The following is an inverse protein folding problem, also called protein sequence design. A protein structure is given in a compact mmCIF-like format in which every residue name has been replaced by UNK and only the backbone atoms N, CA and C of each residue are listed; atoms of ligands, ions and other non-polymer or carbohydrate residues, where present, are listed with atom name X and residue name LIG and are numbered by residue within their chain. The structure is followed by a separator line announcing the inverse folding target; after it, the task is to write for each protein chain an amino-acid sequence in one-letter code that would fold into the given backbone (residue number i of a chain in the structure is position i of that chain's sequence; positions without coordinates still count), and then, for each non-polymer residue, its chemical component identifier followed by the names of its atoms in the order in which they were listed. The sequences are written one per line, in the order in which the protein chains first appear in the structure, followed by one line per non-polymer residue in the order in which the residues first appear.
data_IF_126822292913
#
_entry.id   IF_126822292913
#
_cell.length_a   1.000
_cell.length_b   1.000
_cell.length_c   1.000
_cell.angle_alpha   90.00
_cell.angle_beta   90.00
_cell.angle_gamma   90.00
#
_symmetry.space_group_name_H-M   'P 1'
#
loop_
_entity.id
_entity.type
_entity.pdbx_description
1 polymer ?
#
# COMPACT_ATOMS: atom_id res chain seq x y z
N UNK A 1 -11.03 29.52 13.98
CA UNK A 1 -11.53 28.43 14.63
C UNK A 1 -10.50 27.26 14.37
N UNK A 2 -9.93 27.07 15.48
CA UNK A 2 -9.20 25.53 14.87
C UNK A 2 -10.43 24.44 14.50
N UNK A 3 -10.84 24.12 13.57
CA UNK A 3 -11.67 22.44 13.75
C UNK A 3 -10.65 21.60 15.52
N UNK A 4 -11.83 21.39 15.81
CA UNK A 4 -11.27 20.48 17.08
C UNK A 4 -11.15 18.98 16.72
N UNK A 5 -10.32 18.71 16.48
CA UNK A 5 -9.98 17.28 15.95
C UNK A 5 -10.74 16.17 17.22
N UNK A 6 -11.39 15.21 16.62
CA UNK A 6 -11.75 14.11 17.32
C UNK A 6 -11.09 13.45 18.02
N UNK A 7 -10.16 13.10 17.62
CA UNK A 7 -9.06 12.50 18.24
C UNK A 7 -7.68 12.70 17.39
N UNK A 8 -6.86 13.30 18.83
CA UNK A 8 -5.13 13.50 18.70
C UNK A 8 -4.48 12.33 19.44
N UNK A 9 -3.80 12.22 19.23
CA UNK A 9 -2.80 10.46 20.02
C UNK A 9 -1.18 10.57 19.69
N UNK A 10 -0.57 10.65 20.62
CA UNK A 10 1.13 10.69 20.58
C UNK A 10 1.55 9.22 19.85
N UNK A 11 2.95 9.02 18.80
CA UNK A 11 3.44 7.73 19.15
C UNK A 11 4.29 7.49 17.66
N UNK A 12 4.69 6.59 17.97
CA UNK A 12 6.01 6.12 16.83
C UNK A 12 4.89 5.76 15.49
N UNK A 13 5.13 6.39 14.61
CA UNK A 13 4.89 5.42 13.02
C UNK A 13 5.61 4.28 12.34
N UNK A 14 5.51 3.06 12.22
CA UNK A 14 6.38 2.45 11.86
C UNK A 14 6.78 2.67 10.33
N UNK A 15 6.41 3.48 9.39
CA UNK A 15 6.13 3.42 8.05
C UNK A 15 7.27 5.01 7.71
N UNK A 16 7.22 5.79 8.38
CA UNK A 16 8.15 7.42 8.46
C UNK A 16 9.06 7.13 9.70
N UNK A 17 9.24 5.79 10.37
CA UNK A 17 10.36 4.99 11.67
C UNK A 17 10.17 6.82 12.35
N UNK A 18 9.34 7.77 12.87
CA UNK A 18 9.35 8.47 13.45
C UNK A 18 8.62 8.68 14.35
N UNK A 19 8.68 9.23 15.56
CA UNK A 19 7.66 9.59 16.44
C UNK A 19 6.63 11.35 16.17
N UNK A 20 5.50 11.10 15.90
CA UNK A 20 4.49 11.52 15.22
C UNK A 20 3.47 11.87 16.27
N UNK A 21 2.18 12.72 15.34
CA UNK A 21 0.78 12.66 16.43
C UNK A 21 -0.16 11.57 15.09
N UNK A 22 -1.26 11.30 15.34
CA UNK A 22 -2.14 10.60 14.86
C UNK A 22 -3.79 11.34 14.97
N UNK A 23 -3.86 12.05 13.90
CA UNK A 23 -4.96 12.61 14.16
C UNK A 23 -6.39 12.48 13.12
N UNK A 24 -7.40 12.70 14.04
CA UNK A 24 -8.70 12.44 12.87
C UNK A 24 -9.62 13.22 13.32
N UNK A 25 -10.34 13.50 12.18
CA UNK A 25 -11.28 14.68 12.43
C UNK A 25 -12.69 14.06 12.13
N UNK A 26 -13.24 12.79 12.09
CA UNK A 26 -14.36 12.31 11.92
C UNK A 26 -14.25 11.06 13.02
N UNK A 27 -15.11 10.24 13.17
CA UNK A 27 -14.91 8.92 14.02
C UNK A 27 -14.63 7.53 12.84
N UNK A 28 -14.21 7.92 11.95
CA UNK A 28 -14.30 6.58 10.83
C UNK A 28 -12.21 6.66 10.90
N UNK A 29 -11.97 6.31 12.27
CA UNK A 29 -10.32 6.32 12.40
C UNK A 29 -9.68 5.24 11.42
N UNK A 30 -10.37 4.29 10.70
CA UNK A 30 -9.72 3.36 10.26
C UNK A 30 -8.98 4.42 8.39
N UNK A 31 -9.61 4.98 8.62
CA UNK A 31 -9.66 5.56 7.08
C UNK A 31 -9.09 6.82 7.34
N UNK A 32 -8.94 7.63 8.95
CA UNK A 32 -9.07 8.71 8.85
C UNK A 32 -7.93 9.20 10.12
N UNK A 33 -7.97 8.40 10.71
CA UNK A 33 -6.74 8.56 11.72
C UNK A 33 -5.05 8.17 11.02
N UNK A 34 -5.00 9.78 10.35
CA UNK A 34 -3.83 9.84 9.60
C UNK A 34 -2.14 10.37 10.82
N UNK A 35 -1.42 9.83 10.16
CA UNK A 35 0.30 10.16 10.75
C UNK A 35 0.37 11.70 10.13
N UNK A 36 1.07 12.89 10.68
CA UNK A 36 0.62 14.08 10.40
C UNK A 36 2.55 14.20 10.07
N UNK A 37 3.29 13.04 9.65
CA UNK A 37 5.01 13.45 9.62
C UNK A 37 4.74 12.39 8.20
N UNK A 38 4.12 11.74 7.42
CA UNK A 38 4.55 10.25 6.31
C UNK A 38 3.97 11.56 5.64
N UNK A 39 4.00 11.23 4.14
CA UNK A 39 3.47 11.92 2.75
C UNK A 39 2.60 11.05 2.56
N UNK A 40 1.27 12.62 2.00
CA UNK A 40 0.06 11.81 2.06
C UNK A 40 -0.44 11.22 3.59
N UNK A 41 -0.39 10.99 4.54
CA UNK A 41 -0.85 10.36 5.89
C UNK A 41 -1.27 9.51 6.07
N UNK A 42 -0.51 8.61 6.76
CA UNK A 42 -0.93 7.20 6.25
C UNK A 42 -1.64 6.92 7.26
N UNK A 43 -2.33 5.71 7.21
CA UNK A 43 -3.85 5.21 7.71
C UNK A 43 -3.26 4.15 8.63
N UNK A 44 -4.15 3.33 9.97
CA UNK A 44 -4.08 2.35 10.36
C UNK A 44 -3.56 0.98 9.83
N UNK A 45 -4.53 1.04 8.67
CA UNK A 45 -3.96 -0.09 8.02
C UNK A 45 -2.84 -0.59 7.13
N UNK A 46 -1.97 0.53 6.53
CA UNK A 46 -0.70 0.53 6.10
C UNK A 46 0.09 0.80 6.95
N UNK A 47 0.39 1.42 8.31
CA UNK A 47 1.09 0.95 9.35
C UNK A 47 0.80 -0.72 10.01
N UNK A 48 0.03 -1.49 9.82
CA UNK A 48 0.08 -2.58 10.15
C UNK A 48 0.80 -3.21 9.85
N UNK A 49 0.82 -3.05 8.38
CA UNK A 49 1.21 -3.56 6.95
C UNK A 49 2.71 -3.14 6.99
N UNK A 50 3.46 -1.87 7.46
CA UNK A 50 4.40 -1.99 7.73
C UNK A 50 5.16 -2.92 9.04
N UNK A 51 4.33 -2.67 10.12
CA UNK A 51 4.78 -3.38 11.34
C UNK A 51 5.31 -4.94 11.04
N UNK A 52 4.28 -5.36 10.29
CA UNK A 52 4.09 -7.11 9.28
C UNK A 52 5.57 -7.22 8.55
N UNK A 53 5.55 -6.66 8.11
CA UNK A 53 6.37 -6.62 6.70
C UNK A 53 7.94 -6.59 7.66
N UNK A 54 8.57 -5.46 8.50
CA UNK A 54 9.36 -5.20 8.95
C UNK A 54 9.67 -6.01 10.10
N UNK A 55 8.64 -7.10 10.31
CA UNK A 55 8.81 -8.59 11.50
C UNK A 55 8.69 -9.55 10.59
N UNK A 56 8.35 -10.04 9.62
CA UNK A 56 8.35 -11.22 8.80
C UNK A 56 8.98 -11.48 8.02
N UNK A 57 9.81 -9.79 7.00
CA UNK A 57 10.47 -9.93 6.07
C UNK A 57 11.31 -8.80 6.40
N UNK A 58 12.22 -8.37 6.88
CA UNK A 58 13.11 -7.58 7.35
C UNK A 58 14.41 -6.88 6.04
N UNK A 59 14.76 -7.77 5.44
CA UNK A 59 15.18 -7.50 4.06
C UNK A 59 14.45 -7.07 2.90
N UNK A 60 13.33 -6.68 3.70
CA UNK A 60 11.90 -6.20 2.19
C UNK A 60 12.55 -5.54 1.28
N UNK A 61 13.81 -4.59 1.53
CA UNK A 61 14.02 -3.38 0.63
C UNK A 61 14.94 -4.00 -0.32
N UNK A 62 15.35 -5.40 -0.58
CA UNK A 62 16.12 -6.46 -1.59
C UNK A 62 15.44 -7.15 -2.04
N UNK A 63 13.74 -7.23 -1.70
CA UNK A 63 12.51 -8.54 -1.96
C UNK A 63 12.71 -7.91 -3.50
N UNK A 64 12.22 -8.78 -4.01
CA UNK A 64 10.61 -7.88 -5.61
C UNK A 64 9.64 -8.04 -4.84
N UNK A 65 9.34 -6.85 -5.10
CA UNK A 65 7.52 -6.64 -4.69
C UNK A 65 6.68 -6.19 -5.71
N UNK A 66 5.79 -7.22 -5.69
CA UNK A 66 4.56 -6.38 -6.13
C UNK A 66 3.46 -5.82 -5.49
N UNK A 67 2.91 -4.82 -5.61
CA UNK A 67 1.72 -3.89 -4.58
C UNK A 67 0.55 -3.92 -6.12
N UNK A 68 -0.73 -4.53 -5.95
CA UNK A 68 -1.55 -3.97 -6.23
C UNK A 68 -2.20 -2.51 -5.94
N UNK A 69 -2.89 -1.88 -6.91
CA UNK A 69 -3.59 -0.85 -6.71
C UNK A 69 -3.17 0.20 -5.31
N UNK A 70 -2.03 0.33 -5.57
CA UNK A 70 -0.92 0.92 -3.99
C UNK A 70 -2.03 2.53 -4.13
N UNK A 71 -1.78 2.91 -3.02
CA UNK A 71 -1.98 4.57 -2.33
C UNK A 71 -0.62 5.40 -2.99
N UNK A 72 -1.14 7.03 -3.35
CA UNK A 72 -0.08 7.54 -3.16
C UNK A 72 0.15 7.87 -1.83
N UNK A 73 0.13 7.65 -0.46
CA UNK A 73 0.20 7.47 0.23
C UNK A 73 0.84 6.74 1.43
N UNK A 74 1.84 6.84 2.41
CA UNK A 74 2.00 6.19 3.51
C UNK A 74 2.74 4.53 3.13
N UNK A 75 2.84 3.11 3.13
CA UNK A 75 3.33 2.30 3.29
C UNK A 75 3.48 2.37 1.78
N UNK A 76 3.03 2.33 0.72
CA UNK A 76 3.63 2.22 -0.77
C UNK A 76 4.35 3.37 -0.98
N UNK A 77 4.25 4.22 -0.81
CA UNK A 77 5.37 5.86 -1.09
C UNK A 77 6.83 5.04 -0.25
N UNK A 78 7.43 4.95 0.54
CA UNK A 78 8.05 4.17 1.55
C UNK A 78 8.42 3.02 0.86
N UNK A 79 7.97 2.00 0.39
CA UNK A 79 8.19 0.62 -0.57
C UNK A 79 8.79 1.13 -1.94
N UNK A 80 7.94 2.60 -2.76
CA UNK A 80 8.38 2.75 -3.91
C UNK A 80 9.77 3.90 -4.03
N UNK A 81 10.18 4.10 -2.58
CA UNK A 81 11.21 4.84 -2.29
C UNK A 81 12.63 4.02 -1.62
N UNK A 82 11.97 2.99 -1.11
CA UNK A 82 13.12 2.24 -0.54
C UNK A 82 13.70 1.34 -1.09
N UNK A 83 12.35 0.27 -1.50
CA UNK A 83 12.83 -0.70 -2.41
C UNK A 83 12.98 -0.97 -3.71
N UNK A 84 14.53 -1.78 -4.31
CA UNK A 84 14.67 -1.11 -5.30
C UNK A 84 14.11 -2.05 -6.52
N UNK A 85 13.32 -2.92 -5.94
CA UNK A 85 12.57 -3.83 -7.03
C UNK A 85 11.45 -3.87 -6.78
N UNK A 86 10.47 -2.52 -6.70
CA UNK A 86 9.04 -2.47 -6.28
C UNK A 86 8.19 -1.93 -7.46
N UNK A 87 7.43 -2.92 -7.65
CA UNK A 87 6.15 -2.39 -9.10
C UNK A 87 5.11 -2.16 -8.68
N UNK A 88 4.62 -1.14 -8.38
CA UNK A 88 3.01 -1.16 -8.27
C UNK A 88 2.13 -1.07 -9.45
N UNK A 89 0.81 -1.83 -9.66
CA UNK A 89 0.09 -1.94 -10.54
C UNK A 89 -1.26 -1.32 -10.53
N UNK A 90 -2.01 -0.90 -11.82
CA UNK A 90 -3.58 -0.65 -11.85
C UNK A 90 -3.99 -0.95 -12.42
N UNK A 91 -5.25 -1.05 -12.55
CA UNK A 91 -5.91 -1.72 -13.90
C UNK A 91 -6.70 -0.14 -14.77
N UNK A 92 -5.84 -0.42 -16.34
CA UNK A 92 -6.75 0.81 -16.99
C UNK A 92 -7.20 -0.28 -18.29
N UNK A 93 -8.60 -0.08 -18.21
CA UNK A 93 -8.95 -1.14 -18.99
C UNK A 93 -9.02 -1.08 -20.22
N UNK A 94 -8.76 0.54 -20.67
CA UNK A 94 -8.49 0.54 -22.44
C UNK A 94 -6.95 0.71 -23.01
N UNK A 95 -6.31 -0.21 -21.67
CA UNK A 95 -4.69 0.31 -22.07
C UNK A 95 -3.96 -1.14 -22.14
N UNK A 96 -3.10 -1.35 -22.74
CA UNK A 96 -2.18 -2.36 -22.87
C UNK A 96 -2.06 -3.20 -21.81
N UNK A 97 -2.04 -4.16 -21.30
CA UNK A 97 -1.71 -4.71 -19.73
C UNK A 97 -0.26 -5.37 -20.51
N UNK A 98 0.39 -5.09 -19.12
CA UNK A 98 2.04 -4.62 -19.03
C UNK A 98 2.76 -3.33 -19.34
N UNK A 99 2.26 -2.77 -19.92
CA UNK A 99 2.58 -1.42 -19.99
C UNK A 99 2.48 -0.56 -19.11
N UNK A 100 3.42 0.56 -18.92
CA UNK A 100 3.68 1.84 -17.94
C UNK A 100 3.01 3.00 -18.09
N UNK A 101 1.50 3.11 -17.02
CA UNK A 101 0.25 3.78 -17.59
C UNK A 101 0.68 5.07 -16.40
N UNK A 102 0.83 6.34 -16.22
CA UNK A 102 1.02 7.33 -15.40
C UNK A 102 1.87 6.94 -14.06
N UNK A 103 3.07 6.24 -14.66
CA UNK A 103 3.95 5.48 -13.21
C UNK A 103 3.58 4.20 -12.66
N UNK A 104 2.48 3.42 -13.19
CA UNK A 104 2.33 2.25 -12.97
C UNK A 104 2.11 1.10 -14.08
N UNK A 105 2.61 0.14 -13.51
CA UNK A 105 2.59 -1.41 -14.65
C UNK A 105 0.74 -1.39 -14.56
N UNK A 106 0.39 -1.46 -15.88
CA UNK A 106 -1.42 -1.99 -16.35
C UNK A 106 -1.38 -3.44 -15.98
N UNK A 107 -2.18 -3.95 -14.51
CA UNK A 107 -2.20 -5.31 -14.78
C UNK A 107 -3.55 -5.56 -14.80
N UNK A 108 -4.02 -6.19 -15.05
CA UNK A 108 -5.71 -7.31 -14.29
C UNK A 108 -5.01 -8.22 -13.10
N UNK A 109 -5.58 -7.98 -12.51
CA UNK A 109 -5.45 -9.04 -11.29
C UNK A 109 -5.80 -10.06 -10.85
N UNK A 110 -6.68 -10.35 -11.57
CA UNK A 110 -7.41 -11.89 -12.07
C UNK A 110 -6.77 -12.28 -13.20
N UNK A 111 -5.36 -11.52 -14.16
CA UNK A 111 -4.53 -12.90 -14.89
C UNK A 111 -3.49 -11.62 -15.05
N UNK A 112 -2.49 -11.23 -14.60
CA UNK A 112 -1.61 -10.70 -14.27
C UNK A 112 -0.99 -11.22 -15.52
N UNK A 113 0.35 -10.35 -16.18
CA UNK A 113 0.97 -10.77 -16.93
C UNK A 113 2.35 -10.52 -17.02
N UNK A 114 2.89 -11.04 -15.58
CA UNK A 114 4.31 -11.34 -15.17
C UNK A 114 4.63 -12.92 -15.54
N UNK A 115 6.06 -12.89 -15.49
CA UNK A 115 6.06 -14.91 -15.31
C UNK A 115 5.88 -15.05 -14.31
N UNK A 116 5.66 -16.55 -14.12
CA UNK A 116 5.44 -17.23 -12.72
C UNK A 116 6.54 -16.92 -11.67
N UNK A 117 6.49 -17.15 -10.38
CA UNK A 117 7.78 -17.05 -9.33
C UNK A 117 8.37 -15.59 -9.57
N UNK A 118 8.03 -14.84 -10.23
CA UNK A 118 8.53 -13.16 -10.33
C UNK A 118 9.10 -12.60 -9.11
N UNK A 119 7.89 -12.78 -7.50
CA UNK A 119 7.75 -11.59 -6.85
C UNK A 119 8.02 -12.78 -5.18
N UNK A 120 9.02 -12.17 -4.23
CA UNK A 120 9.19 -12.44 -3.13
C UNK A 120 7.92 -12.00 -2.41
N UNK A 121 7.36 -10.91 -2.57
CA UNK A 121 6.08 -10.56 -1.58
C UNK A 121 5.09 -9.99 -2.68
N UNK A 122 3.78 -10.33 -2.49
CA UNK A 122 2.86 -9.82 -3.10
C UNK A 122 2.28 -9.16 -2.01
N UNK A 123 1.31 -7.80 -2.59
CA UNK A 123 0.81 -6.97 -1.39
C UNK A 123 -0.27 -6.57 -1.95
N UNK A 124 -1.31 -6.50 -1.35
CA UNK A 124 -2.70 -6.49 -1.62
C UNK A 124 -3.56 -5.53 -0.45
N UNK A 125 -4.05 -3.95 -0.34
CA UNK A 125 -5.01 -3.70 0.68
C UNK A 125 -6.03 -3.08 0.52
N UNK A 126 -7.31 -4.01 0.75
CA UNK A 126 -8.81 -3.40 0.38
C UNK A 126 -8.68 -3.31 -1.16
N UNK A 127 -8.57 -4.40 -1.92
CA UNK A 127 -8.35 -4.36 -3.74
C UNK A 127 -9.53 -5.73 -3.72
N UNK A 128 -9.56 -6.99 -3.13
CA UNK A 128 -9.96 -8.28 -2.85
C UNK A 128 -11.73 -7.74 -3.47
N UNK A 129 -12.00 -7.18 -2.23
CA UNK A 129 -13.35 -6.40 -2.46
C UNK A 129 -14.28 -6.15 -3.58
N UNK A 130 -13.45 -5.19 -4.46
CA UNK A 130 -13.48 -5.13 -5.56
C UNK A 130 -13.53 -5.71 -7.02
N UNK A 131 -13.42 -7.09 -6.79
CA UNK A 131 -12.79 -7.92 -8.01
C UNK A 131 -13.77 -8.87 -7.81
N UNK A 132 -14.69 -8.92 -9.31
CA UNK A 132 -15.25 -10.00 -9.72
C UNK A 132 -15.70 -11.48 -9.31
N UNK A 133 -14.37 -11.97 -10.05
CA UNK A 133 -13.64 -13.02 -9.62
C UNK A 133 -12.68 -13.31 -8.94
N UNK A 134 -12.75 -13.11 -7.60
CA UNK A 134 -11.58 -13.02 -6.49
C UNK A 134 -10.55 -14.89 -6.69
N UNK A 135 -11.25 -15.77 -6.88
CA UNK A 135 -10.76 -17.45 -7.31
C UNK A 135 -9.56 -16.71 -8.00
N UNK A 136 -9.46 -16.02 -9.02
CA UNK A 136 -8.70 -16.07 -10.24
C UNK A 136 -7.48 -15.40 -9.83
N UNK A 137 -7.81 -13.96 -8.85
CA UNK A 137 -6.62 -13.22 -8.25
C UNK A 137 -5.97 -13.98 -6.80
N UNK A 138 -6.76 -14.93 -6.46
CA UNK A 138 -5.75 -15.75 -5.42
C UNK A 138 -4.99 -17.08 -6.02
N UNK A 139 -5.11 -17.32 -7.43
CA UNK A 139 -4.15 -18.52 -8.44
C UNK A 139 -3.06 -17.23 -8.67
N UNK A 140 -3.30 -16.00 -9.00
CA UNK A 140 -1.66 -15.31 -8.80
C UNK A 140 -0.50 -15.09 -7.80
N UNK A 141 -0.85 -15.40 -6.48
CA UNK A 141 -0.54 -15.27 -5.83
C UNK A 141 0.19 -16.53 -5.15
#
# INVERSE_FOLDING_TARGET
MSEKYHLEINGFCPICENETKFIAKGNWFRGTLLCTTCDNGSVPRERALALVLNRLAPNWRQKKIHESSPAERGISLKLKKECENYIGSHFFPNQKLGSLINGFRNENIEALTFKNDTFDIVITLDVFEHIFEPRLMIQEI
#
